data_IF_001908959244
#
_entry.id   IF_001908959244
#
_cell.length_a   1.000
_cell.length_b   1.000
_cell.length_c   1.000
_cell.angle_alpha   90.00
_cell.angle_beta   90.00
_cell.angle_gamma   90.00
#
_symmetry.space_group_name_H-M   'P 1'
#
loop_
_entity.id
_entity.type
_entity.pdbx_description
1 polymer ?
#
# COMPACT_ATOMS: atom_id res chain seq x y z
N UNK A 1 23.02 30.77 6.46
CA UNK A 1 23.00 29.23 7.79
C UNK A 1 22.77 29.83 8.97
N UNK A 2 21.08 29.77 9.50
CA UNK A 2 21.12 30.12 10.23
C UNK A 2 21.42 29.21 11.90
N UNK A 3 22.51 29.58 12.62
CA UNK A 3 23.10 28.67 13.55
C UNK A 3 22.04 28.44 14.77
N UNK A 4 21.75 27.41 15.00
CA UNK A 4 21.04 26.20 15.95
C UNK A 4 21.50 25.79 17.40
N UNK A 5 22.11 26.98 17.85
CA UNK A 5 22.81 26.59 18.58
C UNK A 5 22.02 26.91 20.59
N UNK A 6 20.65 27.11 20.14
CA UNK A 6 19.98 27.12 21.48
C UNK A 6 19.11 26.18 21.91
N UNK A 7 18.60 25.36 20.84
CA UNK A 7 17.75 23.93 21.17
C UNK A 7 17.53 23.00 20.80
N UNK A 8 17.93 22.01 22.07
CA UNK A 8 18.45 20.94 22.30
C UNK A 8 17.18 19.65 20.99
N UNK A 9 16.08 20.61 21.11
CA UNK A 9 14.71 19.67 20.48
C UNK A 9 14.91 20.37 19.19
N UNK A 10 14.94 21.07 18.36
CA UNK A 10 15.05 21.68 16.86
C UNK A 10 14.40 20.73 16.48
N UNK A 11 13.34 20.93 15.72
CA UNK A 11 13.16 19.70 14.41
C UNK A 11 12.97 20.41 13.16
N UNK A 12 13.72 20.68 12.42
CA UNK A 12 13.62 21.53 10.95
C UNK A 12 12.62 21.24 10.51
N UNK A 13 11.51 21.93 9.64
CA UNK A 13 10.93 21.54 8.71
C UNK A 13 11.05 22.12 7.47
N UNK A 14 11.21 21.54 6.03
CA UNK A 14 11.35 22.20 4.90
C UNK A 14 10.64 21.46 3.79
N UNK A 15 10.14 22.75 3.26
CA UNK A 15 8.92 22.38 2.62
C UNK A 15 9.32 23.43 0.88
N UNK A 16 8.39 22.94 -0.10
CA UNK A 16 8.22 23.57 -1.22
C UNK A 16 7.07 24.72 -1.25
N UNK A 17 6.60 24.62 -0.21
CA UNK A 17 5.17 25.95 -0.74
C UNK A 17 5.38 27.37 -0.39
N UNK A 18 6.20 27.71 -0.97
CA UNK A 18 7.06 28.99 -1.20
C UNK A 18 5.98 30.27 -0.68
N UNK A 19 4.64 29.98 -1.35
CA UNK A 19 3.56 31.12 -0.30
C UNK A 19 2.57 30.82 0.85
N UNK A 20 2.78 29.34 1.56
CA UNK A 20 1.84 29.48 2.64
C UNK A 20 2.61 29.63 3.36
N UNK A 21 1.36 29.97 4.66
CA UNK A 21 1.61 30.43 5.96
C UNK A 21 2.61 29.37 6.59
N UNK A 22 3.77 29.92 7.90
CA UNK A 22 4.19 28.84 8.40
C UNK A 22 3.56 28.39 9.50
N UNK A 23 2.45 28.41 9.71
CA UNK A 23 1.39 27.61 10.65
C UNK A 23 0.52 26.51 9.70
N UNK A 24 0.23 26.95 8.68
CA UNK A 24 -0.48 25.86 8.20
C UNK A 24 0.86 25.14 7.86
N UNK A 25 1.48 25.31 7.09
CA UNK A 25 3.04 24.16 6.93
C UNK A 25 2.82 23.41 8.22
N UNK A 26 2.82 23.90 9.12
CA UNK A 26 3.15 22.72 10.82
C UNK A 26 1.92 22.18 10.53
N UNK A 27 0.77 22.73 10.83
CA UNK A 27 -0.29 21.97 10.99
C UNK A 27 -0.54 20.99 9.92
N UNK A 28 -0.45 20.87 8.38
CA UNK A 28 -0.23 19.63 7.43
C UNK A 28 0.66 18.77 7.91
N UNK A 29 1.93 19.52 8.49
CA UNK A 29 2.83 18.16 8.76
C UNK A 29 2.21 17.47 9.99
N UNK A 30 1.45 18.05 10.91
CA UNK A 30 1.02 16.96 11.92
C UNK A 30 0.46 16.18 11.47
N UNK A 31 -0.76 15.92 10.37
CA UNK A 31 -1.60 15.13 9.65
C UNK A 31 -0.82 13.90 9.93
N UNK A 32 0.43 14.08 9.36
CA UNK A 32 1.67 13.13 8.88
C UNK A 32 1.02 11.66 10.15
N UNK A 33 0.66 11.63 11.63
CA UNK A 33 0.87 11.29 12.65
C UNK A 33 -0.28 10.10 12.14
N UNK A 34 -1.44 10.55 11.24
CA UNK A 34 -2.85 9.77 10.77
C UNK A 34 -2.11 8.62 9.45
N UNK A 35 -0.74 8.81 9.03
CA UNK A 35 -0.33 7.53 8.59
C UNK A 35 0.26 5.95 9.20
N UNK A 36 0.48 6.56 10.50
CA UNK A 36 0.87 5.45 11.67
C UNK A 36 -0.43 4.75 12.19
N UNK A 37 -1.44 5.67 12.27
CA UNK A 37 -2.54 5.11 12.86
C UNK A 37 -2.92 4.19 11.27
N UNK A 38 -2.97 4.97 10.02
CA UNK A 38 -3.39 3.51 9.10
C UNK A 38 -2.87 2.32 9.24
N UNK A 39 -1.54 2.40 9.34
CA UNK A 39 -0.18 1.02 9.25
C UNK A 39 -0.96 0.29 10.21
N UNK A 40 -1.40 0.96 11.52
CA UNK A 40 -1.29 0.02 12.74
C UNK A 40 -2.83 -0.60 12.32
N UNK A 41 -4.10 -0.14 12.29
CA UNK A 41 -5.05 -0.67 11.49
C UNK A 41 -4.68 -2.00 10.89
N UNK A 42 -4.17 -1.39 9.58
CA UNK A 42 -3.81 -2.70 8.71
C UNK A 42 -3.14 -3.71 9.03
N UNK A 43 -1.93 -3.12 10.30
CA UNK A 43 -1.57 -4.34 10.99
C UNK A 43 -2.42 -5.13 11.67
N UNK A 44 -2.93 -4.78 12.45
CA UNK A 44 -3.84 -5.16 13.67
C UNK A 44 -5.10 -6.04 13.46
N UNK A 45 -5.96 -4.88 12.19
CA UNK A 45 -7.38 -5.56 11.95
C UNK A 45 -7.49 -6.70 10.16
N UNK A 46 -6.56 -6.32 9.45
CA UNK A 46 -6.58 -6.45 8.08
C UNK A 46 -5.15 -7.59 8.31
N UNK A 47 -4.73 -7.44 9.39
CA UNK A 47 -3.67 -8.56 9.44
C UNK A 47 -2.41 -9.14 8.29
N UNK A 48 -1.91 -7.57 8.08
CA UNK A 48 -0.91 -7.75 6.59
C UNK A 48 0.29 -8.43 6.83
N UNK A 49 0.98 -8.29 8.25
CA UNK A 49 1.89 -8.96 8.91
C UNK A 49 1.88 -10.32 9.02
N UNK A 50 1.00 -11.02 8.69
CA UNK A 50 1.09 -12.81 8.70
C UNK A 50 0.43 -13.43 7.99
N UNK A 51 0.14 -12.86 6.90
CA UNK A 51 -0.34 -14.09 5.72
C UNK A 51 0.99 -14.19 5.07
N UNK A 52 1.42 -15.13 4.78
CA UNK A 52 2.97 -15.44 3.52
C UNK A 52 2.55 -16.16 3.00
N UNK A 53 1.96 -15.25 1.55
CA UNK A 53 1.84 -16.15 0.01
C UNK A 53 3.00 -16.95 -0.28
N UNK A 54 2.99 -17.74 -1.17
CA UNK A 54 4.16 -18.63 -1.32
C UNK A 54 5.10 -17.52 -2.49
N UNK A 55 4.54 -16.40 -3.26
CA UNK A 55 5.37 -15.81 -4.30
C UNK A 55 4.93 -14.24 -3.94
N UNK A 56 6.24 -13.40 -4.32
CA UNK A 56 6.74 -11.99 -4.01
C UNK A 56 5.06 -11.35 -4.31
N UNK A 57 4.42 -12.15 -5.93
CA UNK A 57 3.72 -11.30 -6.42
C UNK A 57 2.43 -11.82 -5.99
N UNK A 58 1.62 -12.67 -5.06
CA UNK A 58 0.72 -12.97 -4.50
C UNK A 58 0.97 -12.22 -2.95
N UNK A 59 1.85 -12.04 -2.60
CA UNK A 59 1.92 -11.16 -1.15
C UNK A 59 1.45 -9.94 -1.24
N UNK A 60 2.67 -8.96 -2.74
CA UNK A 60 2.10 -7.95 -3.17
C UNK A 60 0.79 -7.30 -3.34
N UNK A 61 0.10 -8.37 -3.87
CA UNK A 61 -1.61 -9.02 -4.49
C UNK A 61 -2.30 -8.50 -3.45
N UNK A 62 -1.95 -9.12 -2.14
CA UNK A 62 -2.93 -9.91 -0.92
C UNK A 62 -2.51 -7.78 -0.05
N UNK A 63 -1.57 -7.51 0.07
CA UNK A 63 -1.15 -5.96 0.07
C UNK A 63 -2.28 -5.02 -0.19
N UNK A 64 -2.17 -4.75 -1.63
CA UNK A 64 -2.83 -3.99 -2.15
C UNK A 64 -4.31 -4.42 -2.05
N UNK A 65 -4.84 -5.58 -2.00
CA UNK A 65 -6.41 -5.66 -1.69
C UNK A 65 -6.37 -5.35 -0.28
N UNK A 66 -5.79 -5.46 0.49
CA UNK A 66 -5.82 -5.32 2.01
C UNK A 66 -5.92 -3.76 2.06
N UNK A 67 -5.75 -2.50 1.42
CA UNK A 67 -5.26 -1.26 1.26
C UNK A 67 -6.38 -0.67 0.70
N UNK A 68 -7.07 -1.69 -0.30
CA UNK A 68 -8.62 -1.29 -1.25
C UNK A 68 -9.38 -1.59 0.07
N UNK A 69 -9.41 -2.88 0.66
CA UNK A 69 -10.76 -2.98 1.80
C UNK A 69 -10.08 -1.94 2.93
N UNK A 70 -9.11 -1.30 3.43
CA UNK A 70 -8.91 -0.15 4.14
C UNK A 70 -9.66 0.95 3.73
N UNK A 71 -9.16 1.25 2.64
CA UNK A 71 -10.19 2.53 2.24
C UNK A 71 -11.41 2.67 1.72
N UNK A 72 -12.07 1.55 1.54
CA UNK A 72 -13.45 1.23 1.61
C UNK A 72 -14.43 1.10 3.02
N UNK A 73 -13.87 0.49 4.05
CA UNK A 73 -14.23 0.74 5.13
C UNK A 73 -14.02 1.90 5.92
N UNK A 74 -12.99 2.68 5.37
CA UNK A 74 -12.65 3.87 6.09
C UNK A 74 -13.70 5.14 5.28
N UNK A 75 -13.60 4.97 4.05
CA UNK A 75 -14.95 5.71 3.71
C UNK A 75 -16.46 5.43 4.55
N UNK A 76 -16.70 4.42 4.75
CA UNK A 76 -17.99 3.92 5.34
C UNK A 76 -17.90 4.79 7.06
N UNK A 77 -16.87 4.28 7.17
CA UNK A 77 -16.71 4.81 8.73
C UNK A 77 -16.77 6.40 8.56
N UNK A 78 -16.27 7.25 7.37
CA UNK A 78 -16.43 9.40 8.02
C UNK A 78 -18.16 9.13 7.42
N UNK A 79 -18.76 8.40 6.80
CA UNK A 79 -20.15 8.51 6.53
C UNK A 79 -21.06 8.08 7.73
N UNK A 80 -20.54 7.40 8.65
CA UNK A 80 -21.60 7.15 10.00
C UNK A 80 -20.79 7.46 11.12
N UNK A 81 -21.05 8.68 11.29
CA UNK A 81 -20.65 9.62 13.09
C UNK A 81 -20.58 8.72 13.74
N UNK A 82 -20.13 8.43 15.02
CA UNK A 82 -19.63 7.94 16.15
C UNK A 82 -18.88 6.25 16.08
N UNK A 83 -19.09 5.93 14.73
CA UNK A 83 -18.55 4.52 14.57
C UNK A 83 -17.06 4.51 14.27
N UNK A 84 -16.56 3.65 15.04
CA UNK A 84 -14.93 3.36 14.58
C UNK A 84 -14.46 2.90 14.04
N UNK A 85 -13.51 2.61 12.77
CA UNK A 85 -12.90 1.69 11.73
C UNK A 85 -13.17 0.03 12.32
N UNK A 86 -13.09 -0.29 13.56
CA UNK A 86 -13.29 -1.80 13.74
C UNK A 86 -14.17 -2.32 13.71
N UNK A 87 -15.33 -1.19 14.30
CA UNK A 87 -16.64 -1.35 14.09
C UNK A 87 -17.75 -1.56 12.83
N UNK A 88 -17.27 -0.52 11.89
CA UNK A 88 -17.40 -1.19 10.45
C UNK A 88 -16.84 -1.93 9.98
N UNK A 89 -15.93 -2.40 10.11
CA UNK A 89 -14.91 -3.53 9.67
C UNK A 89 -15.85 -4.75 9.74
N UNK A 90 -16.21 -4.84 11.28
CA UNK A 90 -16.84 -5.95 11.91
C UNK A 90 -18.09 -6.15 11.39
N UNK A 91 -18.68 -5.21 11.25
CA UNK A 91 -20.35 -5.46 10.68
C UNK A 91 -20.50 -5.68 9.01
N UNK A 92 -19.47 -4.71 8.37
CA UNK A 92 -19.72 -5.29 6.63
C UNK A 92 -19.30 -6.94 6.84
N UNK A 93 -18.36 -7.27 8.05
CA UNK A 93 -17.71 -9.04 7.86
C UNK A 93 -18.79 -9.43 8.18
N UNK A 94 -19.63 -9.29 9.25
CA UNK A 94 -20.99 -10.22 9.30
C UNK A 94 -21.75 -10.01 8.67
N UNK A 95 -21.90 -9.16 7.63
CA UNK A 95 -23.04 -8.74 6.83
C UNK A 95 -22.98 -10.05 5.71
N UNK A 96 -21.21 -9.77 4.88
CA UNK A 96 -21.14 -10.27 3.92
C UNK A 96 -20.81 -12.23 4.30
N UNK A 97 -20.71 -12.46 5.47
CA UNK A 97 -20.95 -14.03 6.02
C UNK A 97 -22.43 -14.13 6.02
N UNK A 98 -23.29 -13.22 6.63
CA UNK A 98 -24.77 -13.35 6.66
C UNK A 98 -25.23 -13.45 5.10
N UNK A 99 -25.08 -12.79 4.68
CA UNK A 99 -25.54 -12.47 2.98
C UNK A 99 -25.11 -13.55 2.10
N UNK A 100 -23.58 -14.21 2.02
CA UNK A 100 -23.75 -15.62 1.63
C UNK A 100 -22.50 -16.42 2.25
N UNK A 101 -23.17 -17.48 2.92
CA UNK A 101 -21.96 -18.07 3.65
C UNK A 101 -20.78 -18.47 3.04
N UNK A 102 -20.75 -19.35 2.12
CA UNK A 102 -19.99 -20.17 1.47
C UNK A 102 -19.48 -19.97 -0.34
N UNK A 103 -20.28 -19.41 -0.54
CA UNK A 103 -20.17 -18.80 -2.21
C UNK A 103 -19.59 -17.42 -2.51
N UNK A 104 -19.84 -16.58 -1.43
CA UNK A 104 -18.73 -15.30 -1.73
C UNK A 104 -17.54 -15.06 -1.30
N UNK A 105 -17.46 -16.50 0.09
CA UNK A 105 -15.69 -16.51 -0.04
C UNK A 105 -14.78 -17.31 -0.84
N UNK A 106 -15.45 -18.41 -1.64
CA UNK A 106 -15.06 -19.12 -2.87
C UNK A 106 -15.07 -18.53 -4.19
N UNK A 107 -16.42 -17.84 -4.03
CA UNK A 107 -16.22 -17.07 -5.74
C UNK A 107 -15.28 -15.39 -5.75
N UNK A 108 -14.81 -15.25 -4.60
CA UNK A 108 -14.43 -13.97 -4.40
C UNK A 108 -13.12 -14.67 -4.26
N UNK A 109 -12.60 -15.55 -3.53
CA UNK A 109 -10.84 -16.10 -3.95
C UNK A 109 -10.91 -16.93 -5.32
N UNK A 110 -11.68 -17.57 -6.23
CA UNK A 110 -11.31 -17.79 -7.55
C UNK A 110 -11.16 -16.67 -8.39
N UNK A 111 -12.32 -15.52 -8.62
CA UNK A 111 -12.05 -14.50 -8.75
C UNK A 111 -10.75 -13.29 -8.66
N UNK A 112 -10.07 -13.46 -7.08
CA UNK A 112 -9.18 -12.78 -6.89
C UNK A 112 -7.78 -13.24 -7.22
N UNK A 113 -7.51 -14.89 -7.14
CA UNK A 113 -6.55 -15.68 -7.32
C UNK A 113 -6.57 -15.11 -8.95
N UNK A 114 -7.34 -15.21 -9.82
CA UNK A 114 -7.43 -14.96 -11.25
C UNK A 114 -6.90 -13.34 -11.35
N UNK A 115 -7.43 -12.20 -10.75
CA UNK A 115 -7.19 -11.21 -10.95
C UNK A 115 -5.69 -10.71 -10.12
N UNK A 116 -5.15 -11.25 -9.16
CA UNK A 116 -3.88 -11.40 -8.50
C UNK A 116 -2.87 -11.65 -9.70
N UNK A 117 -3.15 -13.30 -10.46
CA UNK A 117 -2.41 -13.87 -10.97
C UNK A 117 -2.16 -13.13 -12.18
N UNK A 118 -3.06 -12.55 -12.98
CA UNK A 118 -3.27 -11.50 -13.75
C UNK A 118 -2.75 -9.74 -13.56
N UNK A 119 -2.75 -9.43 -12.60
CA UNK A 119 -2.07 -8.33 -12.12
C UNK A 119 -0.77 -8.52 -12.24
N UNK A 120 0.23 -9.65 -12.02
CA UNK A 120 1.43 -10.01 -12.33
C UNK A 120 2.20 -10.54 -13.99
N UNK A 121 1.44 -10.27 -14.61
CA UNK A 121 2.10 -10.61 -15.92
C UNK A 121 1.92 -9.57 -16.87
N UNK A 122 1.47 -8.44 -16.35
CA UNK A 122 1.54 -7.15 -17.63
C UNK A 122 2.66 -6.37 -17.24
N UNK A 123 3.58 -6.68 -17.30
CA UNK A 123 5.24 -5.99 -17.20
C UNK A 123 5.95 -6.94 -18.18
N UNK A 124 6.10 -6.87 -19.19
CA UNK A 124 7.29 -7.40 -20.13
C UNK A 124 8.60 -6.84 -19.29
N UNK A 125 9.17 -7.79 -18.75
CA UNK A 125 11.04 -7.22 -18.20
C UNK A 125 11.57 -6.95 -19.77
N UNK A 126 11.49 -5.92 -19.90
CA UNK A 126 12.24 -5.00 -21.17
C UNK A 126 13.95 -5.10 -20.86
N UNK A 127 14.38 -5.37 -19.82
CA UNK A 127 15.75 -5.50 -19.16
C UNK A 127 16.53 -6.76 -20.08
N UNK A 128 16.22 -7.78 -20.41
CA UNK A 128 16.70 -8.87 -20.70
C UNK A 128 17.62 -8.62 -22.29
N UNK A 129 16.22 -8.18 -23.24
CA UNK A 129 16.23 -7.95 -24.36
C UNK A 129 17.78 -7.55 -25.33
N UNK A 130 18.18 -6.66 -24.46
CA UNK A 130 19.77 -5.72 -24.95
C UNK A 130 20.71 -6.22 -24.77
N UNK A 131 20.93 -7.65 -23.82
CA UNK A 131 21.92 -8.40 -23.84
C UNK A 131 22.63 -9.56 -24.29
N UNK A 132 21.36 -9.88 -25.34
CA UNK A 132 21.97 -11.11 -26.29
C UNK A 132 22.22 -10.57 -27.70
N UNK A 133 22.51 -8.93 -28.10
CA UNK A 133 22.86 -8.66 -29.18
C UNK A 133 23.90 -8.04 -29.29
N UNK A 134 25.01 -8.22 -28.40
CA UNK A 134 26.11 -7.83 -28.49
C UNK A 134 27.76 -8.63 -27.77
N UNK A 135 27.23 -9.90 -27.61
CA UNK A 135 28.36 -10.77 -27.73
C UNK A 135 28.66 -11.83 -28.85
N UNK A 136 28.09 -11.31 -30.43
CA UNK A 136 28.71 -12.25 -31.08
C UNK A 136 29.38 -11.36 -32.42
N UNK A 137 30.24 -10.28 -31.97
CA UNK A 137 31.14 -10.18 -32.89
C UNK A 137 32.43 -9.63 -31.95
N UNK A 138 33.07 -10.39 -31.24
CA UNK A 138 34.41 -10.73 -30.87
C UNK A 138 34.76 -11.96 -31.15
N UNK A 139 35.69 -12.35 -31.63
CA UNK A 139 36.26 -13.57 -32.47
C UNK A 139 36.23 -14.61 -32.94
N UNK A 140 36.98 -14.12 -33.84
CA UNK A 140 37.93 -14.78 -35.01
C UNK A 140 39.23 -14.38 -35.75
N UNK A 141 40.22 -14.22 -35.24
CA UNK A 141 41.32 -14.15 -36.34
C UNK A 141 42.06 -15.31 -36.47
N UNK A 142 42.89 -15.16 -37.75
CA UNK A 142 43.91 -16.02 -38.22
C UNK A 142 43.18 -17.10 -38.85
N UNK A 143 43.17 -17.02 -40.50
CA UNK A 143 44.48 -17.54 -41.26
C UNK A 143 44.64 -16.92 -42.79
#
# INVERSE_FOLDING_TARGET
MIRGEEYDDFIPLFTTALNRKPETVISKYRERSSIEQVIKELKSYLKIEGNYFRTKESNYGFIFLACVVYNFVQYMSTQLPDTSFKDVLDSVSAYLMRANPPECVFALGETFEELLINIGYEVPNRTNTELMGITTQAGEVDT
#
